data_IF_408589237649
#
_entry.id   IF_408589237649
#
_cell.length_a   1.000
_cell.length_b   1.000
_cell.length_c   1.000
_cell.angle_alpha   90.00
_cell.angle_beta   90.00
_cell.angle_gamma   90.00
#
_symmetry.space_group_name_H-M   'P 1'
#
loop_
_entity.id
_entity.type
_entity.pdbx_description
1 polymer ?
#
# COMPACT_ATOMS: atom_id res chain seq x y z
N UNK A 1 -16.66 8.15 7.71
CA UNK A 1 -16.81 6.49 7.09
C UNK A 1 -16.20 6.45 5.71
N UNK A 2 -15.08 5.79 5.78
CA UNK A 2 -14.33 5.27 4.14
C UNK A 2 -15.05 4.46 3.53
N UNK A 3 -15.08 4.96 2.00
CA UNK A 3 -15.66 4.30 1.29
C UNK A 3 -15.19 2.92 0.76
N UNK A 4 -15.36 1.91 0.94
CA UNK A 4 -15.06 0.64 0.17
C UNK A 4 -14.39 0.32 -0.95
N UNK A 5 -13.42 -0.61 -1.48
CA UNK A 5 -12.96 -0.32 -2.63
C UNK A 5 -13.75 -1.70 -2.84
N UNK A 6 -14.93 -1.41 -3.65
CA UNK A 6 -16.34 -2.48 -4.27
C UNK A 6 -15.08 -3.38 -5.70
N UNK A 7 -14.23 -2.96 -5.81
CA UNK A 7 -13.87 -3.89 -6.98
C UNK A 7 -12.15 -3.87 -6.87
N UNK A 8 -11.91 -4.42 -6.26
CA UNK A 8 -10.29 -4.60 -5.76
C UNK A 8 -9.85 -5.39 -6.63
N UNK A 9 -8.40 -4.95 -6.99
CA UNK A 9 -7.30 -5.96 -7.75
C UNK A 9 -7.04 -7.27 -6.77
N UNK A 10 -7.46 -8.60 -7.24
CA UNK A 10 -6.75 -9.82 -6.88
C UNK A 10 -5.73 -10.17 -7.52
N UNK A 11 -4.50 -11.22 -6.82
CA UNK A 11 -3.60 -12.11 -6.98
C UNK A 11 -4.22 -13.14 -6.69
N UNK A 12 -4.04 -14.41 -7.70
CA UNK A 12 -4.62 -15.74 -7.17
C UNK A 12 -6.39 -16.06 -6.81
N UNK A 13 -6.97 -14.97 -7.20
CA UNK A 13 -8.55 -14.55 -6.45
C UNK A 13 -8.54 -13.93 -5.36
N UNK A 14 -7.36 -13.86 -4.47
CA UNK A 14 -7.13 -13.04 -3.47
C UNK A 14 -6.90 -11.70 -3.36
N UNK A 15 -7.60 -10.78 -2.90
CA UNK A 15 -7.84 -9.25 -3.05
C UNK A 15 -6.47 -9.01 -2.10
N UNK A 16 -5.62 -8.01 -2.39
CA UNK A 16 -4.03 -8.47 -1.48
C UNK A 16 -4.32 -6.66 -1.52
N UNK A 17 -3.13 -6.32 -0.42
CA UNK A 17 -2.64 -4.87 0.04
C UNK A 17 -0.78 -5.12 -0.11
N UNK A 18 -1.09 -3.80 -0.27
CA UNK A 18 0.51 -4.28 0.23
C UNK A 18 1.08 -2.69 0.90
N UNK A 19 2.11 -3.13 1.85
CA UNK A 19 2.64 -2.16 2.62
C UNK A 19 4.07 -1.68 2.30
N UNK A 20 4.16 -0.34 2.13
CA UNK A 20 5.44 0.63 1.20
C UNK A 20 5.71 1.33 2.95
N UNK A 21 7.07 1.31 2.90
CA UNK A 21 7.73 2.12 4.02
C UNK A 21 8.45 3.39 3.56
N UNK A 22 7.90 4.57 3.87
CA UNK A 22 8.37 5.82 3.55
C UNK A 22 9.56 6.24 4.85
N UNK A 23 10.51 6.64 4.44
CA UNK A 23 11.31 7.53 5.53
C UNK A 23 10.90 9.17 5.26
N UNK A 24 10.79 9.80 6.01
CA UNK A 24 10.65 11.30 6.01
C UNK A 24 12.08 11.77 6.42
N UNK A 25 12.80 12.70 6.03
CA UNK A 25 13.44 13.51 6.41
C UNK A 25 13.22 14.93 6.78
N UNK A 26 12.93 15.13 5.84
CA UNK A 26 12.15 17.10 5.75
C UNK A 26 10.87 16.81 5.41
N UNK A 27 10.50 17.75 5.66
CA UNK A 27 8.99 18.48 4.85
C UNK A 27 9.18 19.56 4.07
N UNK A 28 10.53 20.47 3.97
CA UNK A 28 10.55 21.95 3.84
C UNK A 28 12.30 22.08 3.62
N UNK A 29 12.65 21.37 2.62
CA UNK A 29 12.55 20.92 1.82
C UNK A 29 11.91 19.71 1.91
N UNK A 30 11.11 18.99 0.78
CA UNK A 30 10.83 17.37 1.08
C UNK A 30 11.50 16.91 0.76
N UNK A 31 12.03 16.08 2.07
CA UNK A 31 12.73 14.98 1.32
C UNK A 31 12.76 13.62 2.12
N UNK A 32 12.10 12.63 1.07
CA UNK A 32 11.83 11.35 1.63
C UNK A 32 12.00 10.58 0.52
N UNK A 33 12.47 9.50 1.17
CA UNK A 33 12.60 7.84 0.76
C UNK A 33 11.26 6.83 0.70
N UNK A 34 11.25 5.98 0.05
CA UNK A 34 10.41 4.72 -0.20
C UNK A 34 11.41 3.83 -0.25
N UNK A 35 11.42 2.97 0.43
CA UNK A 35 12.07 1.82 0.29
C UNK A 35 11.80 0.40 -1.00
N UNK A 36 12.62 0.20 -1.64
CA UNK A 36 12.62 -0.15 -2.82
C UNK A 36 11.92 -1.66 -2.17
N UNK A 37 11.61 -2.65 -0.86
CA UNK A 37 10.73 -3.42 -0.76
C UNK A 37 9.65 -3.23 0.04
N UNK A 38 8.83 -3.82 -0.52
CA UNK A 38 7.07 -4.00 0.28
C UNK A 38 6.81 -4.71 0.74
N UNK A 39 5.74 -4.88 1.95
CA UNK A 39 5.74 -6.39 2.29
C UNK A 39 3.71 -6.37 2.10
N UNK A 40 3.21 -7.22 0.99
CA UNK A 40 2.12 -8.15 0.49
C UNK A 40 1.48 -8.29 1.99
N UNK A 41 0.13 -8.39 2.03
CA UNK A 41 -0.86 -8.87 2.45
C UNK A 41 -2.14 -9.53 1.71
N UNK A 42 -2.63 -10.62 2.11
CA UNK A 42 -3.84 -11.11 1.11
C UNK A 42 -4.47 -11.42 2.68
N UNK A 43 -6.16 -11.48 1.32
CA UNK A 43 -7.50 -11.68 2.08
C UNK A 43 -7.75 -13.38 2.61
N UNK A 44 -7.95 -13.77 3.16
CA UNK A 44 -7.82 -15.48 3.78
C UNK A 44 -8.69 -15.89 2.49
N UNK A 45 -9.95 -15.30 2.44
CA UNK A 45 -10.80 -15.88 0.88
C UNK A 45 -10.40 -15.45 -0.11
N UNK A 46 -10.63 -16.17 -1.07
CA UNK A 46 -10.58 -16.19 -2.78
C UNK A 46 -11.82 -14.68 -3.03
N UNK A 47 -11.80 -13.76 -3.56
CA UNK A 47 -13.00 -12.53 -3.73
C UNK A 47 -13.93 -13.82 -5.03
N UNK A 48 -15.33 -13.94 -4.74
CA UNK A 48 -15.73 -14.23 -5.62
C UNK A 48 -16.38 -13.39 -6.95
N UNK A 49 -16.17 -13.71 -8.32
CA UNK A 49 -16.29 -12.33 -9.03
C UNK A 49 -17.74 -12.24 -9.28
N UNK A 50 -18.81 -12.80 -8.43
CA UNK A 50 -20.63 -12.45 -8.38
C UNK A 50 -20.54 -12.33 -6.35
N UNK A 51 -19.81 -10.95 -6.23
CA UNK A 51 -20.33 -10.93 -4.56
C UNK A 51 -21.50 -10.04 -4.79
N UNK A 52 -22.28 -10.50 -4.06
CA UNK A 52 -23.95 -9.91 -3.43
C UNK A 52 -23.73 -9.18 -2.69
N UNK A 53 -24.12 -8.17 -2.00
CA UNK A 53 -24.15 -6.92 -1.17
C UNK A 53 -23.77 -7.48 0.17
N UNK A 54 -24.19 -9.15 0.74
CA UNK A 54 -24.14 -9.47 1.87
C UNK A 54 -22.64 -10.27 2.19
N UNK A 55 -21.63 -10.21 1.20
CA UNK A 55 -20.62 -10.42 1.18
C UNK A 55 -19.54 -9.34 1.44
N UNK A 56 -20.32 -7.86 1.38
CA UNK A 56 -19.47 -6.60 1.71
C UNK A 56 -19.07 -6.56 3.21
N UNK A 57 -19.67 -7.72 4.15
CA UNK A 57 -19.45 -7.70 5.32
C UNK A 57 -18.24 -8.35 5.87
N UNK A 58 -17.94 -9.91 5.24
CA UNK A 58 -17.28 -10.96 5.41
C UNK A 58 -15.67 -10.21 5.12
N UNK A 59 -15.50 -10.08 6.25
CA UNK A 59 -13.92 -10.08 7.02
C UNK A 59 -12.90 -10.49 6.29
N UNK A 60 -13.66 -12.01 5.76
CA UNK A 60 -12.14 -12.88 5.79
C UNK A 60 -11.91 -12.44 3.93
N UNK A 61 -12.79 -11.97 3.09
CA UNK A 61 -12.71 -11.76 1.66
C UNK A 61 -11.92 -10.05 1.62
N UNK A 62 -12.61 -9.03 2.93
CA UNK A 62 -12.40 -7.76 2.78
C UNK A 62 -11.22 -7.13 3.18
N UNK A 63 -10.45 -8.11 4.73
CA UNK A 63 -9.33 -7.64 5.41
C UNK A 63 -8.31 -8.82 4.59
N UNK A 64 -7.22 -8.03 4.87
CA UNK A 64 -6.02 -8.77 4.35
C UNK A 64 -4.95 -8.58 5.18
N UNK A 65 -4.81 -9.54 6.27
CA UNK A 65 -4.37 -10.46 7.26
C UNK A 65 -3.01 -11.45 6.90
N UNK A 66 -3.05 -11.70 5.75
CA UNK A 66 -1.99 -13.11 5.41
C UNK A 66 -0.51 -12.66 4.95
N UNK A 67 0.07 -12.97 5.31
CA UNK A 67 1.58 -12.61 4.91
C UNK A 67 1.85 -13.71 3.61
N UNK A 68 0.73 -14.78 3.26
CA UNK A 68 1.19 -15.56 1.90
C UNK A 68 0.22 -16.00 1.51
N UNK A 69 0.21 -15.66 -0.04
CA UNK A 69 -0.90 -15.95 -0.96
C UNK A 69 -1.45 -17.40 -0.84
N UNK A 70 -2.70 -17.61 -0.06
CA UNK A 70 -3.04 -18.90 0.17
C UNK A 70 -3.15 -20.12 -0.65
N UNK A 71 -2.52 -21.09 -1.06
CA UNK A 71 -2.65 -22.74 -1.40
C UNK A 71 -1.15 -21.95 -2.98
N UNK A 72 -0.03 -21.18 -2.83
CA UNK A 72 0.71 -21.14 -3.02
C UNK A 72 1.77 -21.67 -2.76
N UNK A 73 2.59 -22.52 -3.71
CA UNK A 73 3.55 -23.60 -3.47
C UNK A 73 4.89 -23.26 -2.54
N UNK A 74 5.58 -23.17 -1.84
CA UNK A 74 6.87 -22.52 -1.90
C UNK A 74 7.03 -21.51 -1.09
N UNK A 75 6.30 -20.37 -0.46
CA UNK A 75 6.34 -19.44 0.45
C UNK A 75 6.96 -20.15 1.71
N UNK A 76 7.61 -19.26 2.62
CA UNK A 76 8.40 -19.40 3.72
C UNK A 76 6.60 -18.77 5.09
N UNK A 77 5.80 -19.72 5.41
CA UNK A 77 5.12 -19.46 6.07
C UNK A 77 5.45 -18.24 7.21
N UNK A 78 6.78 -18.03 8.00
CA UNK A 78 6.85 -17.51 8.91
C UNK A 78 7.28 -15.87 8.26
N UNK A 79 8.06 -16.02 7.00
CA UNK A 79 8.59 -14.91 6.12
C UNK A 79 7.72 -14.51 5.26
N UNK A 80 6.65 -14.79 4.75
CA UNK A 80 5.72 -14.36 3.91
C UNK A 80 6.00 -14.14 2.35
N UNK A 81 5.24 -13.72 1.70
CA UNK A 81 5.59 -13.10 0.09
C UNK A 81 6.67 -12.13 0.48
N UNK A 82 7.75 -12.49 -0.74
CA UNK A 82 8.57 -10.89 -0.89
C UNK A 82 8.05 -10.28 -1.89
N UNK A 83 8.38 -8.75 -1.93
CA UNK A 83 8.18 -7.80 -3.18
C UNK A 83 8.84 -8.87 -4.38
N UNK A 84 9.67 -9.05 -4.55
CA UNK A 84 10.50 -9.98 -5.94
C UNK A 84 8.82 -11.07 -6.03
N UNK A 85 8.69 -11.89 -5.19
CA UNK A 85 8.36 -12.85 -5.47
C UNK A 85 6.84 -12.67 -6.24
N UNK A 86 6.14 -11.50 -5.16
CA UNK A 86 5.06 -10.90 -5.47
C UNK A 86 5.31 -10.74 -6.58
N UNK A 87 6.36 -9.65 -7.34
CA UNK A 87 6.18 -9.24 -8.68
C UNK A 87 6.17 -10.31 -9.68
N UNK A 88 6.69 -11.49 -9.40
CA UNK A 88 7.01 -12.47 -10.48
C UNK A 88 5.27 -13.14 -10.60
N UNK A 89 4.96 -13.29 -9.41
CA UNK A 89 3.55 -13.67 -9.49
C UNK A 89 2.52 -12.92 -10.15
N UNK A 90 2.66 -11.78 -9.85
CA UNK A 90 1.92 -10.65 -10.55
C UNK A 90 2.10 -10.79 -11.95
N UNK A 91 3.48 -10.60 -12.69
CA UNK A 91 3.13 -10.32 -14.00
C UNK A 91 3.04 -12.09 -15.06
N UNK A 92 3.28 -13.06 -13.89
CA UNK A 92 2.85 -14.86 -14.55
C UNK A 92 1.06 -14.62 -14.57
N UNK A 93 0.14 -13.96 -13.89
CA UNK A 93 -0.98 -13.77 -14.01
C UNK A 93 -1.54 -12.50 -14.54
N UNK A 94 -1.10 -11.54 -14.60
CA UNK A 94 -1.94 -10.29 -15.76
C UNK A 94 -0.43 -10.20 -17.27
N UNK A 95 0.85 -10.45 -16.95
CA UNK A 95 1.48 -10.67 -18.51
C UNK A 95 2.78 -9.61 -17.78
N UNK A 96 3.95 -9.85 -18.74
CA UNK A 96 5.23 -9.28 -18.65
C UNK A 96 5.03 -8.06 -18.79
N UNK A 97 5.98 -7.32 -17.26
CA UNK A 97 6.05 -6.05 -17.48
C UNK A 97 4.97 -5.27 -16.77
N UNK A 98 3.96 -5.88 -16.31
CA UNK A 98 2.92 -5.35 -16.00
C UNK A 98 2.65 -4.47 -15.06
N UNK A 99 3.53 -4.76 -13.68
CA UNK A 99 3.99 -4.75 -12.40
C UNK A 99 4.62 -3.08 -12.65
N UNK A 100 5.60 -2.81 -13.81
CA UNK A 100 6.45 -1.02 -13.56
C UNK A 100 5.22 0.04 -13.68
N UNK A 101 4.10 0.32 -14.47
CA UNK A 101 2.83 1.19 -14.37
C UNK A 101 2.31 1.47 -13.19
N UNK A 102 2.05 -0.19 -12.55
CA UNK A 102 1.47 0.15 -11.28
C UNK A 102 2.26 0.73 -9.92
N UNK A 103 3.30 0.31 -10.14
CA UNK A 103 4.69 0.66 -9.78
C UNK A 103 4.90 2.69 -9.23
N UNK A 104 5.24 2.74 -10.65
CA UNK A 104 5.06 4.07 -10.86
C UNK A 104 3.85 4.85 -10.17
N UNK A 105 2.43 4.37 -10.45
CA UNK A 105 1.06 4.66 -10.13
C UNK A 105 1.47 5.08 -8.36
N UNK A 106 2.27 4.20 -7.79
CA UNK A 106 2.19 3.83 -6.31
C UNK A 106 3.15 4.61 -5.89
N UNK A 107 4.30 5.16 -6.24
CA UNK A 107 5.61 5.92 -6.01
C UNK A 107 4.76 7.61 -6.26
N UNK A 108 3.97 8.13 -7.57
CA UNK A 108 3.29 9.12 -7.10
C UNK A 108 2.30 9.61 -6.59
N UNK A 109 1.33 8.30 -6.02
CA UNK A 109 0.84 8.60 -4.92
C UNK A 109 1.56 8.60 -3.58
N UNK A 110 2.71 8.18 -3.12
CA UNK A 110 3.05 8.27 -2.08
C UNK A 110 3.95 9.90 -2.20
N UNK A 111 4.17 10.27 -3.62
CA UNK A 111 4.82 11.57 -2.99
C UNK A 111 3.70 12.48 -3.19
N UNK A 112 2.80 12.30 -3.56
CA UNK A 112 1.64 13.51 -3.35
C UNK A 112 0.86 13.51 -1.90
N UNK A 113 0.73 12.19 -1.41
CA UNK A 113 1.26 12.31 0.37
C UNK A 113 1.93 12.89 1.08
N UNK A 114 3.00 12.92 0.91
CA UNK A 114 4.31 13.35 1.01
C UNK A 114 4.32 15.22 1.02
N UNK A 115 3.83 15.11 -0.16
CA UNK A 115 3.93 16.71 -0.47
C UNK A 115 2.69 17.35 -0.22
N UNK A 116 1.58 16.70 0.36
CA UNK A 116 0.97 17.49 0.80
C UNK A 116 0.96 17.89 2.30
N UNK A 117 1.27 16.61 3.15
CA UNK A 117 1.80 17.05 4.04
C UNK A 117 2.90 18.41 4.50
N UNK A 118 3.58 18.41 3.01
CA UNK A 118 4.73 19.65 3.48
C UNK A 118 4.13 20.96 2.73
N UNK A 119 3.13 20.74 1.68
CA UNK A 119 2.25 21.87 1.24
C UNK A 119 1.35 22.75 2.67
N UNK A 120 0.98 21.76 3.37
CA UNK A 120 -0.09 22.38 4.74
C UNK A 120 0.89 23.79 5.19
N UNK A 121 0.32 24.90 4.77
CA UNK A 121 1.40 25.68 5.70
C UNK A 121 0.25 26.35 7.19
N UNK A 122 0.33 26.15 7.89
CA UNK A 122 -0.24 26.01 9.32
C UNK A 122 0.13 25.05 10.04
N UNK A 123 1.02 25.41 11.16
CA UNK A 123 0.95 25.24 11.99
C UNK A 123 1.27 24.13 13.32
N UNK A 124 -0.21 23.16 13.15
CA UNK A 124 -0.32 22.08 14.35
C UNK A 124 0.51 21.21 14.64
N UNK A 125 1.12 20.91 13.17
CA UNK A 125 2.15 19.63 13.49
C UNK A 125 3.33 20.18 14.65
N UNK A 126 3.09 21.45 15.14
CA UNK A 126 4.65 21.70 15.26
C UNK A 126 4.03 22.67 17.25
N UNK A 127 3.03 22.52 17.53
CA UNK A 127 2.50 22.85 19.03
C UNK A 127 3.96 22.42 20.22
N UNK A 128 4.86 21.10 19.46
CA UNK A 128 6.20 21.38 20.13
C UNK A 128 7.23 21.88 20.18
N UNK A 129 7.08 22.18 19.27
CA UNK A 129 8.72 23.16 18.84
C UNK A 129 8.48 24.12 17.74
N UNK A 130 8.68 25.16 18.62
CA UNK A 130 8.14 26.51 18.55
C UNK A 130 8.92 27.34 17.64
N UNK A 131 9.59 26.88 16.76
CA UNK A 131 11.47 27.25 15.97
C UNK A 131 10.95 26.87 14.79
N UNK A 132 9.94 27.19 13.61
CA UNK A 132 10.48 26.37 12.20
C UNK A 132 11.72 26.46 11.84
N UNK A 133 12.83 27.52 12.37
CA UNK A 133 14.36 27.27 11.98
C UNK A 133 14.91 26.13 12.35
N UNK A 134 14.56 25.54 13.55
CA UNK A 134 14.96 24.37 14.56
C UNK A 134 14.47 23.23 13.59
N UNK A 135 14.65 22.89 11.43
CA UNK A 135 14.38 21.26 11.91
C UNK A 135 15.43 20.86 12.19
N UNK A 136 15.45 19.60 13.47
CA UNK A 136 16.43 18.74 13.70
C UNK A 136 16.99 18.10 12.66
N UNK A 137 17.86 18.11 12.08
CA UNK A 137 18.77 17.56 10.45
C UNK A 137 18.97 15.89 10.92
N UNK A 138 18.66 15.85 11.96
CA UNK A 138 18.66 14.28 12.56
C UNK A 138 17.20 13.66 13.40
N UNK A 139 16.13 14.72 13.04
CA UNK A 139 15.09 13.75 13.03
C UNK A 139 14.83 13.45 11.67
N UNK A 140 14.23 12.10 11.85
CA UNK A 140 13.77 11.05 10.54
C UNK A 140 12.36 10.35 11.13
N UNK A 141 11.48 10.39 10.88
CA UNK A 141 10.23 9.19 10.86
C UNK A 141 10.11 8.03 9.69
N UNK A 142 9.50 7.16 10.54
CA UNK A 142 9.55 5.67 9.56
C UNK A 142 8.17 5.52 9.74
N UNK A 143 7.43 5.57 8.17
CA UNK A 143 6.27 5.59 8.18
C UNK A 143 6.02 4.32 7.22
N UNK A 144 4.90 3.04 8.22
CA UNK A 144 4.12 2.26 7.19
C UNK A 144 3.07 3.05 6.23
N UNK A 145 2.73 2.28 4.97
CA UNK A 145 2.15 2.89 4.07
C UNK A 145 0.93 1.83 3.49
N UNK A 146 -0.16 1.61 4.05
CA UNK A 146 -1.25 0.64 3.59
C UNK A 146 -1.52 0.72 1.89
N UNK A 147 -1.48 0.34 1.16
CA UNK A 147 -1.89 0.57 -0.01
C UNK A 147 -2.99 -0.68 -0.76
N UNK A 148 -4.37 -0.70 -1.44
CA UNK A 148 -5.03 -1.52 -1.41
C UNK A 148 -5.15 -0.50 -3.32
N UNK A 149 -5.16 -1.87 -4.33
CA UNK A 149 -5.20 -1.17 -5.64
C UNK A 149 -7.00 -1.18 -6.23
N UNK A 150 -7.66 -0.64 -7.15
CA UNK A 150 -8.99 -0.75 -7.54
C UNK A 150 -8.39 -1.49 -9.32
N UNK A 151 -9.34 -2.37 -9.26
CA UNK A 151 -9.24 -2.88 -10.38
C UNK A 151 -9.59 -1.87 -11.68
N UNK A 152 -8.82 -2.00 -13.20
CA UNK A 152 -9.35 -1.04 -13.99
C UNK A 152 -10.39 -1.19 -14.67
N UNK A 153 -10.74 0.13 -14.73
CA UNK A 153 -12.40 0.50 -15.61
C UNK A 153 -13.87 1.42 -14.59
N UNK A 154 -13.11 1.74 -13.46
CA UNK A 154 -14.18 2.16 -12.70
C UNK A 154 -14.55 4.01 -13.12
N UNK A 155 -13.08 4.48 -13.26
CA UNK A 155 -13.65 6.48 -13.78
C UNK A 155 -12.03 7.03 -14.96
N UNK A 156 -12.21 5.62 -16.08
CA UNK A 156 -11.37 6.37 -17.13
C UNK A 156 -11.72 6.13 -18.33
N UNK A 157 -11.77 6.93 -18.87
CA UNK A 157 -12.00 7.56 -20.17
C UNK A 157 -11.34 6.84 -21.61
N UNK A 158 -9.90 6.60 -21.07
CA UNK A 158 -8.76 6.09 -21.90
C UNK A 158 -8.41 4.66 -21.57
N UNK A 159 -8.33 4.21 -22.23
CA UNK A 159 -8.06 2.18 -22.22
C UNK A 159 -6.82 1.76 -21.73
N UNK A 160 -6.06 2.41 -20.81
CA UNK A 160 -5.00 1.85 -20.00
C UNK A 160 -4.66 2.17 -18.67
N UNK A 161 -5.57 2.46 -18.29
CA UNK A 161 -6.01 2.80 -16.53
C UNK A 161 -5.28 1.62 -15.74
N UNK A 162 -3.35 1.99 -15.71
CA UNK A 162 -3.11 0.89 -14.52
C UNK A 162 -3.70 0.89 -13.57
N UNK A 163 -3.57 0.10 -12.48
CA UNK A 163 -4.32 -0.23 -10.95
C UNK A 163 -4.08 0.96 -10.21
N UNK A 164 -5.52 1.47 -9.93
CA UNK A 164 -5.38 3.22 -9.46
C UNK A 164 -5.18 2.50 -7.78
N UNK A 165 -4.09 3.19 -7.32
CA UNK A 165 -3.52 3.02 -5.81
C UNK A 165 -4.62 3.79 -4.87
N UNK A 166 -5.14 2.95 -4.22
CA UNK A 166 -5.53 3.76 -2.90
C UNK A 166 -4.89 3.68 -1.32
N UNK A 167 -4.39 4.74 -0.90
CA UNK A 167 -3.90 4.47 1.02
C UNK A 167 -4.96 4.39 1.69
N UNK A 168 -4.55 3.14 2.42
CA UNK A 168 -5.70 3.20 3.33
C UNK A 168 -5.60 3.60 4.67
N UNK A 169 -3.77 3.60 5.13
CA UNK A 169 -3.66 3.55 6.26
C UNK A 169 -2.48 4.50 6.52
N UNK A 170 -1.69 5.17 7.22
CA UNK A 170 -0.33 5.47 7.15
C UNK A 170 -0.48 5.47 8.81
N UNK A 171 0.93 4.47 9.10
CA UNK A 171 1.24 3.92 10.53
C UNK A 171 2.68 4.66 10.90
N UNK A 172 2.62 5.65 11.99
CA UNK A 172 3.90 5.95 12.41
C UNK A 172 4.71 5.12 13.86
N UNK A 173 6.11 5.03 13.21
CA UNK A 173 6.89 3.90 13.91
C UNK A 173 6.21 2.39 13.98
N UNK A 174 5.92 1.86 12.66
CA UNK A 174 5.70 0.37 12.57
C UNK A 174 6.71 -0.65 13.05
N UNK A 175 5.85 -1.12 13.45
CA UNK A 175 6.56 -2.53 13.92
C UNK A 175 7.60 -3.49 13.18
N UNK A 176 8.45 -3.09 13.10
CA UNK A 176 9.43 -4.26 12.35
C UNK A 176 9.58 -5.70 12.79
N UNK A 177 8.82 -6.02 13.71
CA UNK A 177 8.43 -7.42 14.70
C UNK A 177 7.97 -7.73 13.65
N UNK A 178 8.29 -9.12 12.77
CA UNK A 178 7.39 -10.07 12.13
C UNK A 178 6.52 -10.47 12.96
N UNK A 179 5.31 -10.50 12.75
CA UNK A 179 4.30 -11.32 13.18
C UNK A 179 4.43 -12.78 12.95
N UNK A 180 5.11 -13.64 13.74
CA UNK A 180 4.99 -15.14 13.55
C UNK A 180 3.92 -15.22 14.34
N UNK A 181 2.77 -15.70 13.71
CA UNK A 181 2.00 -16.49 14.33
C UNK A 181 2.32 -17.96 14.84
#
# INVERSE_FOLDING_TARGET
VQELVRTPKTLGGHKFSLQFVLLMRSWSPLDAFVLKRFYPRFARRPLADDSDDCELLDFDIHVTTELLLPGAPCADPVAGLTSEEFVRLYECEVGPEAWAPVEAATHEALYQLAAAVSLHDGGAMHAGCADRSRQAPQAGALYAVDVVYDREGSNGHDGHAAALPRIISVDYMPGCERQVA
#
